data_IF_152077214080
#
_entry.id   IF_152077214080
#
_cell.length_a   1.000
_cell.length_b   1.000
_cell.length_c   1.000
_cell.angle_alpha   90.00
_cell.angle_beta   90.00
_cell.angle_gamma   90.00
#
_symmetry.space_group_name_H-M   'P 1'
#
loop_
_entity.id
_entity.type
_entity.pdbx_description
1 polymer ?
#
# COMPACT_ATOMS: atom_id res chain seq x y z
N UNK A 1 -11.80 2.33 11.70
CA UNK A 1 -12.84 2.17 11.06
C UNK A 1 -12.85 4.35 10.88
N UNK A 2 -12.09 4.94 11.90
CA UNK A 2 -12.62 6.18 11.82
C UNK A 2 -11.90 6.58 9.81
N UNK A 3 -10.72 6.20 9.21
CA UNK A 3 -10.20 6.20 8.23
C UNK A 3 -11.45 5.90 7.17
N UNK A 4 -11.81 4.64 6.84
CA UNK A 4 -12.59 4.14 6.01
C UNK A 4 -14.07 5.61 6.57
N UNK A 5 -14.26 5.85 7.35
CA UNK A 5 -15.34 6.98 7.84
C UNK A 5 -15.01 8.12 7.26
N UNK A 6 -13.61 8.65 7.04
CA UNK A 6 -13.39 9.75 6.47
C UNK A 6 -13.21 10.05 4.90
N UNK A 7 -12.61 8.62 4.51
CA UNK A 7 -12.25 8.30 3.15
C UNK A 7 -13.75 8.50 2.28
N UNK A 8 -14.81 7.97 3.02
CA UNK A 8 -16.31 8.13 2.27
C UNK A 8 -16.56 9.64 2.33
N UNK A 9 -16.53 10.21 3.22
CA UNK A 9 -17.16 11.34 3.30
C UNK A 9 -16.09 12.48 1.92
N UNK A 10 -15.05 11.98 2.23
CA UNK A 10 -13.58 12.68 0.79
C UNK A 10 -14.73 12.39 -0.45
N UNK A 11 -14.91 11.17 -0.77
CA UNK A 11 -15.95 10.27 -2.05
C UNK A 11 -17.26 11.45 -2.20
N UNK A 12 -17.64 11.39 -1.41
CA UNK A 12 -19.23 12.08 -1.17
C UNK A 12 -18.97 13.46 -2.06
N UNK A 13 -17.60 14.00 -1.24
CA UNK A 13 -17.57 15.68 -1.10
C UNK A 13 -17.01 15.78 -2.28
N UNK A 14 -16.52 15.04 -3.52
CA UNK A 14 -16.29 14.94 -4.52
C UNK A 14 -17.21 14.57 -5.81
N UNK A 15 -18.38 14.37 -5.48
CA UNK A 15 -19.76 13.88 -6.16
C UNK A 15 -19.19 12.55 -6.85
N UNK A 16 -19.02 11.77 -6.06
CA UNK A 16 -18.70 10.25 -6.23
C UNK A 16 -19.26 9.43 -5.47
N UNK A 17 -19.68 8.25 -6.50
CA UNK A 17 -20.44 7.39 -5.59
C UNK A 17 -19.58 6.16 -5.28
N UNK A 18 -18.52 6.00 -5.27
CA UNK A 18 -17.43 5.01 -5.25
C UNK A 18 -15.62 5.62 -5.31
N UNK A 19 -15.30 5.00 -4.60
CA UNK A 19 -13.41 4.87 -4.78
C UNK A 19 -13.16 3.49 -5.29
N UNK A 20 -12.04 3.44 -6.14
CA UNK A 20 -11.58 1.87 -6.19
C UNK A 20 -10.28 2.40 -5.97
N UNK A 21 -9.96 1.38 -5.01
CA UNK A 21 -8.06 1.70 -3.86
C UNK A 21 -7.43 0.24 -4.69
N UNK A 22 -6.59 0.75 -5.56
CA UNK A 22 -5.70 -0.34 -5.86
C UNK A 22 -3.84 -0.56 -5.88
N UNK A 23 -3.30 0.58 -5.24
CA UNK A 23 -2.54 0.86 -4.11
C UNK A 23 -2.45 0.10 -2.66
N UNK A 24 -2.19 -0.76 -2.83
CA UNK A 24 -1.14 -1.83 -1.53
C UNK A 24 -1.05 -0.90 -0.38
N UNK A 25 -0.04 0.15 -0.12
CA UNK A 25 0.19 0.90 0.60
C UNK A 25 -0.74 1.41 1.55
N UNK A 26 -2.26 2.09 0.45
CA UNK A 26 -3.60 2.81 0.75
C UNK A 26 -4.65 1.64 1.45
N UNK A 27 -4.67 0.30 1.13
CA UNK A 27 -5.54 -0.36 1.36
C UNK A 27 -5.13 -0.93 2.77
N UNK A 28 -3.83 -0.69 3.01
CA UNK A 28 -3.14 -1.38 4.17
C UNK A 28 -3.38 -0.26 5.20
N UNK A 29 -3.34 0.91 4.52
CA UNK A 29 -3.34 2.17 5.81
C UNK A 29 -5.40 1.83 6.16
N UNK A 30 -6.42 1.88 5.25
CA UNK A 30 -7.32 2.30 5.51
C UNK A 30 -8.10 0.86 6.17
N UNK A 31 -6.89 -0.33 5.73
CA UNK A 31 -8.03 -1.65 6.46
C UNK A 31 -7.10 -2.75 6.80
N UNK A 32 -6.00 -2.35 7.23
CA UNK A 32 -4.63 -3.12 7.81
C UNK A 32 -4.62 -4.10 6.78
N UNK A 33 -5.13 -4.59 5.58
CA UNK A 33 -4.19 -5.54 4.91
C UNK A 33 -2.69 -5.65 4.56
N UNK A 34 -1.46 -6.62 4.36
CA UNK A 34 -0.12 -6.40 3.90
C UNK A 34 -0.22 -7.27 2.88
N UNK A 35 -0.97 -8.10 2.29
CA UNK A 35 -1.12 -8.74 1.19
C UNK A 35 -0.48 -8.55 -0.26
N UNK A 36 0.06 -8.72 -0.94
CA UNK A 36 0.58 -8.79 -2.31
C UNK A 36 -0.53 -8.51 -3.24
N UNK A 37 -1.79 -8.61 -3.22
CA UNK A 37 -2.76 -8.68 -4.32
C UNK A 37 -4.20 -8.25 -3.56
N UNK A 38 -4.84 -7.52 -4.01
CA UNK A 38 -5.99 -6.91 -3.79
C UNK A 38 -6.95 -5.50 -4.30
N UNK A 39 -8.03 -5.09 -3.79
CA UNK A 39 -8.87 -4.18 -4.65
C UNK A 39 -9.59 -4.01 -3.49
N UNK A 40 -9.77 -2.41 -2.74
CA UNK A 40 -10.69 -2.21 -2.14
C UNK A 40 -11.59 -1.30 -2.55
N UNK A 41 -13.19 -1.43 -2.57
CA UNK A 41 -14.33 -0.43 -3.81
C UNK A 41 -14.52 0.50 -2.20
N UNK A 42 -14.09 1.75 -2.01
CA UNK A 42 -14.65 2.51 -0.96
C UNK A 42 -15.71 3.14 -1.28
N UNK A 43 -17.27 3.31 -1.03
CA UNK A 43 -18.45 3.44 -1.52
C UNK A 43 -19.01 5.09 -1.01
N UNK A 44 -19.70 5.73 -1.23
CA UNK A 44 -19.69 7.04 -0.47
C UNK A 44 -20.61 6.55 0.62
N UNK A 45 -21.49 5.65 0.70
CA UNK A 45 -22.36 5.80 1.65
C UNK A 45 -21.83 3.42 1.61
N UNK A 46 -22.50 3.31 2.69
CA UNK A 46 -22.66 1.27 3.14
C UNK A 46 -21.10 1.00 3.41
N UNK A 47 -20.95 -0.50 3.09
CA UNK A 47 -19.94 -0.91 3.93
C UNK A 47 -18.89 -0.62 2.79
N UNK A 48 -17.87 -0.68 2.64
CA UNK A 48 -16.56 -0.94 2.16
C UNK A 48 -16.74 -2.47 1.39
N UNK A 49 -15.98 -3.02 0.17
CA UNK A 49 -15.68 -4.04 -0.61
C UNK A 49 -14.33 -4.22 -0.93
N UNK A 50 -13.73 -5.19 0.01
CA UNK A 50 -12.08 -5.64 -0.13
C UNK A 50 -12.06 -6.89 -1.26
N UNK A 51 -11.71 -7.33 -2.18
CA UNK A 51 -11.48 -8.07 -3.13
C UNK A 51 -9.96 -8.49 -3.00
N UNK A 52 -9.90 -9.94 -2.83
CA UNK A 52 -8.72 -10.79 -2.56
C UNK A 52 -8.83 -12.18 -3.42
N UNK A 53 -7.51 -12.98 -3.45
CA UNK A 53 -7.54 -14.37 -4.09
C UNK A 53 -7.07 -15.53 -2.61
N UNK A 54 -7.51 -16.30 -3.25
CA UNK A 54 -7.52 -17.87 -2.43
C UNK A 54 -6.25 -17.44 -1.73
N UNK A 55 -5.32 -17.43 -2.03
CA UNK A 55 -3.70 -17.08 -1.49
C UNK A 55 -4.06 -16.49 0.09
N UNK A 56 -4.23 -15.58 0.71
CA UNK A 56 -4.86 -14.63 1.44
C UNK A 56 -6.15 -14.89 2.30
N UNK A 57 -6.74 -16.31 1.87
CA UNK A 57 -8.47 -16.88 2.72
C UNK A 57 -7.60 -16.28 4.65
N UNK A 58 -6.89 -16.98 4.78
CA UNK A 58 -6.38 -16.86 6.55
C UNK A 58 -5.97 -15.58 6.91
N UNK A 59 -4.92 -14.68 5.98
CA UNK A 59 -4.72 -13.25 6.32
C UNK A 59 -5.86 -12.70 6.10
N UNK A 60 -6.23 -12.32 5.38
CA UNK A 60 -8.07 -11.44 5.48
C UNK A 60 -8.54 -11.40 7.00
N UNK A 61 -8.78 -12.69 7.25
CA UNK A 61 -9.86 -13.06 8.44
C UNK A 61 -9.05 -12.01 9.80
N UNK A 62 -7.52 -12.25 9.96
CA UNK A 62 -7.05 -11.19 10.96
C UNK A 62 -6.75 -9.70 10.99
N UNK A 63 -6.43 -9.53 9.67
CA UNK A 63 -5.96 -8.16 9.54
C UNK A 63 -7.21 -7.97 8.47
N UNK A 64 -8.25 -7.28 7.82
CA UNK A 64 -9.08 -7.16 7.54
C UNK A 64 -10.11 -6.42 8.14
N UNK A 65 -10.06 -5.28 8.57
CA UNK A 65 -10.96 -4.52 9.20
C UNK A 65 -12.23 -3.62 8.63
N UNK A 66 -13.66 -3.94 9.05
CA UNK A 66 -14.08 -2.66 8.60
C UNK A 66 -14.78 -2.45 7.04
N UNK A 67 -14.30 -3.79 6.10
CA UNK A 67 -15.09 -3.92 4.76
C UNK A 67 -15.29 -5.30 4.77
N UNK A 68 -16.50 -5.86 3.65
CA UNK A 68 -17.01 -6.33 3.47
C UNK A 68 -16.01 -7.18 2.79
N UNK A 69 -15.63 -8.58 3.06
CA UNK A 69 -14.74 -9.90 1.83
C UNK A 69 -14.98 -10.41 0.94
N UNK A 70 -14.57 -10.56 -0.12
CA UNK A 70 -14.44 -11.56 -1.44
C UNK A 70 -13.05 -11.78 -1.22
N UNK A 71 -13.29 -13.22 -1.97
CA UNK A 71 -12.08 -14.09 -1.88
C UNK A 71 -12.09 -14.93 -2.99
N UNK A 72 -11.30 -14.48 -4.05
CA UNK A 72 -11.72 -15.45 -5.40
C UNK A 72 -10.54 -16.54 -5.76
N UNK A 73 -11.30 -17.85 -5.91
CA UNK A 73 -10.70 -19.02 -6.51
C UNK A 73 -9.45 -18.91 -7.41
N UNK A 74 -9.04 -19.82 -7.58
CA UNK A 74 -7.70 -19.77 -8.24
C UNK A 74 -8.45 -19.62 -10.16
N UNK A 75 -9.59 -20.41 -10.14
CA UNK A 75 -9.92 -20.43 -11.65
C UNK A 75 -10.70 -18.68 -12.11
N UNK A 76 -10.53 -18.32 -11.11
CA UNK A 76 -11.39 -16.82 -11.47
C UNK A 76 -10.42 -15.24 -11.49
N UNK A 77 -10.76 -14.82 -11.87
CA UNK A 77 -9.83 -13.13 -11.62
C UNK A 77 -10.28 -12.26 -11.07
N UNK A 78 -9.63 -11.72 -10.44
CA UNK A 78 -10.34 -10.76 -8.91
C UNK A 78 -11.74 -9.78 -9.64
N UNK A 79 -11.04 -9.25 -10.42
CA UNK A 79 -12.45 -8.34 -11.50
C UNK A 79 -13.38 -9.21 -11.98
N UNK A 80 -13.70 -10.30 -11.82
CA UNK A 80 -14.81 -10.73 -12.14
C UNK A 80 -15.88 -10.73 -10.98
N UNK A 81 -15.50 -11.19 -10.02
CA UNK A 81 -16.02 -10.91 -8.63
C UNK A 81 -16.75 -9.61 -8.84
N UNK A 82 -16.38 -8.20 -9.23
CA UNK A 82 -17.16 -6.87 -9.62
C UNK A 82 -18.09 -7.07 -10.58
N UNK A 83 -18.19 -7.94 -11.47
CA UNK A 83 -19.54 -8.44 -12.05
C UNK A 83 -20.35 -9.57 -11.57
N UNK A 84 -20.34 -9.97 -11.07
CA UNK A 84 -20.89 -11.20 -9.92
C UNK A 84 -21.57 -10.56 -8.74
N UNK A 85 -21.12 -9.48 -8.56
CA UNK A 85 -21.82 -9.21 -7.62
C UNK A 85 -22.26 -7.72 -7.86
N UNK A 86 -22.56 -7.42 -8.94
CA UNK A 86 -23.27 -6.10 -9.54
C UNK A 86 -22.96 -4.98 -8.86
N UNK A 87 -21.29 -4.76 -8.85
CA UNK A 87 -20.72 -4.01 -7.76
C UNK A 87 -20.81 -2.61 -7.88
N UNK A 88 -21.40 -2.28 -8.59
CA UNK A 88 -21.31 -1.02 -9.93
C UNK A 88 -22.47 -0.10 -9.83
N UNK A 89 -23.47 -1.42 -10.07
CA UNK A 89 -24.97 -1.33 -10.99
C UNK A 89 -25.84 -0.24 -10.60
N UNK A 90 -25.56 0.32 -9.00
CA UNK A 90 -26.43 1.55 -8.75
C UNK A 90 -25.25 2.87 -8.96
N UNK A 91 -24.44 2.81 -9.21
CA UNK A 91 -23.62 3.94 -9.17
C UNK A 91 -23.27 4.67 -10.67
N UNK A 92 -23.21 5.94 -10.94
CA UNK A 92 -22.95 6.81 -11.76
C UNK A 92 -21.33 7.25 -11.98
N UNK A 93 -21.03 7.43 -10.76
CA UNK A 93 -19.59 7.67 -11.16
C UNK A 93 -18.67 7.14 -9.85
N UNK A 94 -17.61 6.98 -10.64
CA UNK A 94 -16.75 6.18 -9.75
C UNK A 94 -14.96 6.43 -9.75
N UNK A 95 -14.52 7.09 -8.98
CA UNK A 95 -13.26 7.53 -8.92
C UNK A 95 -11.81 6.00 -8.89
N UNK A 96 -10.99 6.54 -9.50
CA UNK A 96 -9.97 5.80 -9.80
C UNK A 96 -8.99 6.54 -9.18
N UNK A 97 -7.77 5.93 -8.21
CA UNK A 97 -6.03 6.85 -8.05
C UNK A 97 -5.25 6.40 -9.59
N UNK A 98 -5.33 8.08 -9.95
CA UNK A 98 -4.94 8.04 -10.86
C UNK A 98 -3.88 7.59 -11.57
N UNK A 99 -2.06 7.76 -10.37
CA UNK A 99 -1.11 7.06 -10.94
C UNK A 99 -0.67 5.52 -10.04
N UNK A 100 -1.89 5.39 -9.62
CA UNK A 100 -1.88 3.97 -9.19
C UNK A 100 -2.89 2.76 -9.55
N UNK A 101 -3.89 2.99 -9.99
CA UNK A 101 -4.46 2.33 -10.56
C UNK A 101 -3.45 1.83 -12.01
N UNK A 102 -3.42 0.21 -11.93
CA UNK A 102 -3.31 -0.32 -13.29
C UNK A 102 -4.36 -0.04 -14.34
N UNK A 103 -3.87 -0.16 -15.47
CA UNK A 103 -4.64 -0.07 -16.67
C UNK A 103 -5.74 -0.95 -16.95
N UNK A 104 -5.17 -2.13 -16.93
CA UNK A 104 -5.92 -3.38 -16.91
C UNK A 104 -7.00 -3.19 -16.18
N UNK A 105 -7.18 -2.77 -14.83
CA UNK A 105 -8.37 -2.59 -14.01
C UNK A 105 -9.34 -1.13 -14.38
N UNK A 106 -8.68 -0.07 -14.45
CA UNK A 106 -9.05 0.86 -15.11
C UNK A 106 -9.95 -0.02 -16.68
N UNK A 107 -9.32 -0.22 -17.76
CA UNK A 107 -10.05 -1.31 -19.02
C UNK A 107 -10.85 -2.00 -18.72
N UNK A 108 -10.95 -2.81 -17.57
CA UNK A 108 -11.98 -3.77 -17.48
C UNK A 108 -13.17 -2.90 -17.13
N UNK A 109 -13.06 -2.26 -15.75
CA UNK A 109 -14.58 -1.12 -15.50
C UNK A 109 -14.69 -0.51 -16.30
N UNK A 110 -14.34 -0.18 -17.17
CA UNK A 110 -14.61 1.04 -18.07
C UNK A 110 -15.54 -0.10 -19.19
N UNK A 111 -15.10 -0.93 -19.66
CA UNK A 111 -15.66 -1.95 -21.07
C UNK A 111 -16.65 -2.36 -19.96
N UNK A 112 -16.86 -2.90 -19.49
CA UNK A 112 -17.79 -3.93 -18.12
C UNK A 112 -19.35 -2.92 -17.53
N UNK A 113 -18.90 -1.96 -17.27
CA UNK A 113 -19.74 -1.19 -16.69
C UNK A 113 -19.70 0.33 -17.81
N UNK A 114 -20.12 0.28 -18.76
CA UNK A 114 -20.31 1.60 -19.56
C UNK A 114 -21.10 2.53 -19.20
N UNK A 115 -22.02 2.69 -18.06
CA UNK A 115 -22.56 3.63 -17.68
C UNK A 115 -22.04 4.21 -17.02
N UNK A 116 -21.13 3.74 -16.29
CA UNK A 116 -20.29 4.88 -15.02
C UNK A 116 -19.25 5.49 -15.78
N UNK A 117 -18.92 6.81 -15.24
CA UNK A 117 -18.21 7.86 -15.61
C UNK A 117 -17.18 7.61 -14.58
N UNK A 118 -16.06 7.29 -15.06
CA UNK A 118 -14.82 7.09 -14.19
C UNK A 118 -13.60 8.52 -14.09
N UNK A 119 -13.75 8.39 -13.41
CA UNK A 119 -12.89 9.82 -12.49
C UNK A 119 -11.68 9.62 -11.91
N UNK A 120 -10.68 9.89 -12.35
CA UNK A 120 -9.41 9.74 -12.36
C UNK A 120 -9.23 10.66 -10.71
N UNK A 121 -8.63 10.17 -9.93
CA UNK A 121 -8.46 11.34 -8.45
C UNK A 121 -7.18 10.86 -8.49
N UNK A 122 -6.50 12.22 -7.99
CA UNK A 122 -5.07 12.22 -7.39
C UNK A 122 -4.86 12.26 -5.80
N UNK A 123 -3.92 11.72 -4.93
CA UNK A 123 -3.72 11.20 -3.66
C UNK A 123 -5.25 11.85 -2.33
N UNK A 124 -6.09 11.01 -2.72
CA UNK A 124 -7.13 10.74 -1.94
C UNK A 124 -7.17 10.59 -0.46
N UNK A 125 -6.44 9.40 -0.28
CA UNK A 125 -5.64 8.66 0.71
C UNK A 125 -4.49 8.93 1.02
N UNK A 126 -3.59 9.26 0.09
CA UNK A 126 -2.30 10.14 0.58
C UNK A 126 -2.45 11.14 1.39
N UNK A 127 -3.31 12.16 1.24
CA UNK A 127 -3.53 13.53 1.81
C UNK A 127 -4.32 13.15 3.39
N UNK A 128 -5.02 11.92 3.67
CA UNK A 128 -5.09 11.44 4.80
C UNK A 128 -4.13 11.27 5.33
N UNK A 129 -3.01 10.46 5.01
CA UNK A 129 -1.73 9.95 5.91
C UNK A 129 -0.85 11.43 6.28
N UNK A 130 -1.01 12.40 5.49
CA UNK A 130 0.31 13.53 5.42
C UNK A 130 0.07 13.66 7.17
N UNK A 131 -1.77 13.97 8.09
CA UNK A 131 -1.52 13.59 9.57
C UNK A 131 -1.41 13.00 10.01
N UNK A 132 -0.39 12.30 10.88
CA UNK A 132 -0.49 11.10 11.50
C UNK A 132 -1.05 11.09 12.82
N UNK A 133 -1.71 9.76 13.46
CA UNK A 133 -2.26 9.28 14.82
C UNK A 133 -0.88 9.03 15.42
N UNK A 134 -1.59 9.68 17.05
CA UNK A 134 -0.14 9.16 18.14
C UNK A 134 0.05 7.37 17.72
N UNK A 135 -0.42 6.84 17.38
CA UNK A 135 0.27 5.11 17.17
C UNK A 135 1.01 5.23 15.90
N UNK A 136 0.70 5.89 14.74
CA UNK A 136 1.62 6.40 14.08
C UNK A 136 2.72 6.74 14.20
N UNK A 137 2.64 7.96 15.29
CA UNK A 137 3.77 8.61 15.40
C UNK A 137 4.76 7.68 16.22
N UNK A 138 4.33 6.86 16.98
CA UNK A 138 4.59 6.10 17.91
C UNK A 138 5.55 5.04 17.00
N UNK A 139 4.80 4.53 16.33
CA UNK A 139 5.42 3.83 15.02
C UNK A 139 6.70 4.02 14.67
N UNK A 140 6.61 5.24 13.76
CA UNK A 140 7.62 5.91 13.33
C UNK A 140 9.06 6.36 14.15
N UNK A 141 8.27 6.52 15.63
CA UNK A 141 9.40 6.58 16.42
C UNK A 141 10.40 5.55 16.91
N UNK A 142 9.79 4.26 17.14
CA UNK A 142 10.52 2.66 17.44
C UNK A 142 10.97 2.66 16.00
N UNK A 143 10.25 2.40 14.69
CA UNK A 143 11.99 2.92 13.82
C UNK A 143 12.61 3.44 13.47
N UNK A 144 13.12 4.81 13.65
CA UNK A 144 13.64 5.66 14.03
C UNK A 144 14.77 5.11 15.06
N UNK A 145 14.24 4.31 16.30
CA UNK A 145 15.40 4.37 17.35
C UNK A 145 15.83 2.95 16.99
N UNK A 146 15.55 1.77 15.93
CA UNK A 146 16.01 0.99 15.10
C UNK A 146 17.03 1.34 14.24
N UNK A 147 16.48 2.36 13.65
CA UNK A 147 17.61 3.61 12.49
C UNK A 147 18.80 3.51 12.90
N UNK A 148 18.59 4.18 14.34
CA UNK A 148 19.73 4.46 15.09
C UNK A 148 20.82 3.26 15.51
N UNK A 149 20.28 2.69 16.36
CA UNK A 149 20.81 1.23 16.14
C UNK A 149 21.77 0.67 15.41
N UNK A 150 21.31 0.55 14.38
CA UNK A 150 21.71 -0.12 12.78
C UNK A 150 22.88 0.89 12.66
N UNK A 151 22.75 2.31 12.50
CA UNK A 151 24.23 3.10 12.30
C UNK A 151 25.30 2.93 13.47
N UNK A 152 24.88 2.81 14.86
CA UNK A 152 25.98 2.44 15.75
C UNK A 152 26.45 0.87 15.39
N UNK A 153 26.09 -0.20 14.76
CA UNK A 153 26.50 -1.12 14.79
C UNK A 153 27.80 -1.36 13.69
N UNK A 154 26.87 -0.94 12.63
CA UNK A 154 27.23 -0.66 10.71
C UNK A 154 28.85 -0.14 11.08
N UNK A 155 28.95 1.34 11.97
CA UNK A 155 30.23 1.88 12.16
C UNK A 155 30.87 0.92 12.38
N UNK A 156 30.84 0.05 13.23
CA UNK A 156 32.14 -0.77 13.69
C UNK A 156 32.58 -1.75 12.78
N UNK A 157 31.73 -2.07 11.59
CA UNK A 157 32.00 -2.81 10.67
C UNK A 157 33.16 -2.29 9.54
N UNK A 158 32.84 -1.01 9.11
CA UNK A 158 33.28 -0.18 8.24
C UNK A 158 34.88 -0.01 8.49
N UNK A 159 35.68 -0.93 7.63
CA UNK A 159 37.14 -1.11 7.71
C UNK A 159 37.58 -0.78 6.67
N UNK A 160 38.93 -0.48 6.16
CA UNK A 160 40.14 -0.89 4.78
C UNK A 160 39.79 -2.35 4.57
N UNK A 161 39.02 -2.76 3.58
CA UNK A 161 39.10 -3.89 2.62
C UNK A 161 37.86 -4.62 2.76
N UNK A 162 36.62 -3.90 3.69
CA UNK A 162 35.30 -3.98 3.12
C UNK A 162 34.70 -3.09 2.56
N UNK A 163 33.58 -4.50 1.53
CA UNK A 163 32.98 -3.71 0.29
C UNK A 163 31.66 -2.87 0.37
N UNK A 164 31.19 -2.32 -0.22
CA UNK A 164 29.86 -1.73 0.03
C UNK A 164 29.09 -2.49 0.15
N UNK A 165 28.92 -3.91 -0.49
CA UNK A 165 27.91 -4.50 -0.15
C UNK A 165 28.01 -5.40 0.73
N UNK A 166 29.24 -5.68 1.42
CA UNK A 166 29.20 -6.69 2.91
C UNK A 166 28.36 -4.92 4.04
N UNK A 167 28.83 -4.39 3.64
CA UNK A 167 28.36 -3.02 4.91
C UNK A 167 26.59 -2.97 4.18
N UNK A 168 26.36 -2.70 2.94
CA UNK A 168 24.85 -3.22 2.55
C UNK A 168 23.71 -4.42 3.50
N UNK A 169 24.50 -5.50 3.54
CA UNK A 169 24.13 -6.62 4.11
C UNK A 169 24.03 -6.47 5.68
N UNK A 170 24.85 -5.71 6.33
CA UNK A 170 25.42 -5.37 7.53
C UNK A 170 24.07 -4.56 7.77
N UNK A 171 23.35 -3.72 7.37
CA UNK A 171 22.19 -2.69 7.59
C UNK A 171 21.22 -3.30 7.53
N UNK A 172 21.02 -4.40 6.46
CA UNK A 172 19.61 -5.20 6.39
C UNK A 172 19.58 -6.14 7.08
N UNK A 173 21.10 -6.71 7.76
CA UNK A 173 20.55 -7.59 8.90
C UNK A 173 20.61 -7.11 10.38
N UNK A 174 21.44 -6.16 10.43
CA UNK A 174 20.71 -5.55 11.65
C UNK A 174 18.95 -5.36 11.92
N UNK A 175 19.01 -4.66 11.05
CA UNK A 175 17.51 -3.75 10.74
C UNK A 175 16.40 -4.97 11.41
N UNK A 176 16.78 -5.90 10.53
CA UNK A 176 15.62 -7.33 10.63
C UNK A 176 15.88 -7.77 11.93
N UNK A 177 17.12 -7.79 12.75
CA UNK A 177 17.70 -8.12 13.87
C UNK A 177 16.67 -7.23 15.60
N UNK A 178 16.94 -6.29 14.55
CA UNK A 178 16.16 -5.56 15.87
C UNK A 178 14.74 -5.63 15.88
N UNK A 179 13.90 -5.82 14.85
CA UNK A 179 12.50 -5.97 15.19
C UNK A 179 12.29 -5.06 13.63
N UNK A 180 12.66 -4.58 12.62
CA UNK A 180 12.68 -4.26 11.99
C UNK A 180 11.71 -5.21 10.71
N UNK A 181 10.70 -4.33 9.69
CA UNK A 181 9.88 -5.81 9.09
C UNK A 181 10.60 -6.15 7.91
N UNK A 182 11.42 -4.77 7.42
CA UNK A 182 12.49 -4.76 6.35
C UNK A 182 13.23 -3.61 5.95
N UNK A 183 13.64 -3.73 4.61
CA UNK A 183 14.38 -2.08 4.81
C UNK A 183 13.51 -1.41 3.66
N UNK A 184 13.50 -0.31 4.06
CA UNK A 184 12.60 0.88 3.56
C UNK A 184 12.73 1.20 2.28
N UNK A 185 13.89 0.98 1.68
CA UNK A 185 14.31 1.53 0.38
C UNK A 185 15.49 0.53 0.06
N UNK A 186 16.10 0.55 -1.20
CA UNK A 186 17.01 -0.22 -1.42
C UNK A 186 17.93 0.37 -0.97
N UNK A 187 19.12 -0.45 -0.43
CA UNK A 187 20.43 0.09 0.63
C UNK A 187 21.02 0.71 -0.17
N UNK A 188 21.00 1.85 0.11
CA UNK A 188 22.38 3.06 -0.65
C UNK A 188 23.71 2.63 0.18
N UNK A 189 24.89 2.34 -0.44
CA UNK A 189 26.19 2.46 0.29
C UNK A 189 26.95 2.60 -0.97
N UNK A 190 27.85 4.09 -0.44
CA UNK A 190 28.85 3.88 -1.90
C UNK A 190 29.71 4.67 -1.09
N UNK A 191 31.14 4.45 -1.60
CA UNK A 191 32.42 4.80 -1.42
C UNK A 191 33.25 5.51 -2.53
N UNK A 192 34.04 6.25 -1.93
CA UNK A 192 35.21 7.12 -2.90
C UNK A 192 34.60 7.80 -3.77
N UNK A 193 35.03 8.07 -4.60
CA UNK A 193 34.54 8.76 -6.07
C UNK A 193 32.98 8.03 -6.27
N UNK A 194 32.33 7.13 -5.92
CA UNK A 194 30.86 6.85 -5.96
C UNK A 194 29.79 7.47 -5.19
N UNK A 195 30.82 8.42 -4.37
CA UNK A 195 29.69 8.88 -3.50
C UNK A 195 28.87 10.13 -4.21
N UNK A 196 30.06 10.49 -5.53
CA UNK A 196 29.26 11.35 -6.19
C UNK A 196 27.80 10.82 -6.63
N UNK A 197 27.18 9.93 -6.79
CA UNK A 197 26.67 8.93 -7.35
C UNK A 197 24.89 9.01 -6.53
N UNK A 198 23.69 9.87 -6.69
CA UNK A 198 22.79 10.44 -5.25
C UNK A 198 21.89 8.71 -5.03
N UNK A 199 22.22 7.40 -6.36
CA UNK A 199 21.82 6.51 -6.23
C UNK A 199 22.50 5.08 -6.76
N UNK A 200 23.80 5.39 -5.73
CA UNK A 200 24.57 4.77 -5.99
C UNK A 200 24.27 3.63 -5.22
N UNK A 201 23.89 2.33 -5.77
CA UNK A 201 23.81 0.91 -5.20
C UNK A 201 24.76 0.54 -4.81
N UNK A 202 25.03 -0.71 -3.71
CA UNK A 202 26.53 -1.03 -3.29
C UNK A 202 26.94 -1.80 -3.98
N UNK A 203 28.17 -1.61 -4.13
CA UNK A 203 28.93 -2.90 -5.37
C UNK A 203 30.22 -4.06 -4.24
#
# INVERSE_FOLDING_TARGET
MARLARLQRTVRDHGLDALVVTHLPNINYLIGYTGSNGILVVPAQGKPHFFTDFRYKSQVKIEVAGAKISIVDREKQLLDAFVEKQLFSDFDAVGFEEYKCPFHVYDFIRKKFRHLKLVPKREMVETMTMIKTDDEIDAITKAAAIGDQVFDKVIEVIKPGVTELEVAAEISYHAKKLGGEGDAFEVIVASGERTALPHGLAT
#
